data_IF_266664366296
#
_entry.id   IF_266664366296
#
_cell.length_a   1.000
_cell.length_b   1.000
_cell.length_c   1.000
_cell.angle_alpha   90.00
_cell.angle_beta   90.00
_cell.angle_gamma   90.00
#
_symmetry.space_group_name_H-M   'P 1'
#
loop_
_entity.id
_entity.type
_entity.pdbx_description
1 polymer ?
#
# COMPACT_ATOMS: atom_id res chain seq x y z
N UNK A 1 -8.74 -28.13 8.07
CA UNK A 1 -8.54 -26.89 8.52
C UNK A 1 -8.16 -26.39 6.81
N UNK A 2 -8.50 -25.73 6.05
CA UNK A 2 -8.24 -25.09 4.48
C UNK A 2 -6.72 -24.32 4.81
N UNK A 3 -5.97 -24.07 4.14
CA UNK A 3 -4.63 -23.42 4.07
C UNK A 3 -5.38 -22.17 4.19
N UNK A 4 -6.32 -21.44 3.46
CA UNK A 4 -7.30 -19.98 3.69
C UNK A 4 -7.29 -19.75 5.00
N UNK A 5 -7.84 -20.52 5.57
CA UNK A 5 -8.18 -20.50 7.31
C UNK A 5 -7.31 -20.53 8.45
N UNK A 6 -6.10 -20.97 7.75
CA UNK A 6 -4.90 -20.77 8.71
C UNK A 6 -4.33 -19.61 8.55
N UNK A 7 -4.31 -18.97 7.37
CA UNK A 7 -3.84 -17.79 7.30
C UNK A 7 -4.56 -16.49 7.27
N UNK A 8 -5.81 -16.68 7.50
CA UNK A 8 -6.68 -15.84 8.04
C UNK A 8 -6.64 -15.73 9.62
N UNK A 9 -6.32 -16.83 10.33
CA UNK A 9 -6.43 -16.95 12.00
C UNK A 9 -4.85 -16.33 12.16
N UNK A 10 -4.30 -16.32 11.35
CA UNK A 10 -2.72 -16.50 12.01
C UNK A 10 -2.25 -14.95 11.55
N UNK A 11 -2.53 -14.54 10.22
CA UNK A 11 -2.33 -13.46 9.62
C UNK A 11 -3.44 -11.81 9.93
N UNK A 12 -4.27 -12.30 9.35
CA UNK A 12 -5.53 -11.33 9.42
C UNK A 12 -5.92 -11.07 10.62
N UNK A 13 -6.47 -12.00 11.11
CA UNK A 13 -7.14 -11.76 12.55
C UNK A 13 -6.51 -11.36 13.83
N UNK A 14 -5.28 -11.20 13.71
CA UNK A 14 -4.82 -10.31 14.89
C UNK A 14 -4.53 -9.26 14.40
N UNK A 15 -4.32 -8.37 13.40
CA UNK A 15 -4.67 -7.24 12.32
C UNK A 15 -5.90 -7.09 12.94
N UNK A 16 -6.68 -7.21 12.16
CA UNK A 16 -8.20 -6.94 12.56
C UNK A 16 -8.64 -6.59 14.50
N UNK A 17 -7.95 -7.32 15.40
CA UNK A 17 -8.17 -7.18 16.62
C UNK A 17 -7.24 -6.11 17.21
N UNK A 18 -6.03 -5.17 16.21
CA UNK A 18 -5.42 -4.78 16.54
C UNK A 18 -6.30 -3.46 16.20
N UNK A 19 -6.89 -3.12 14.78
CA UNK A 19 -7.65 -2.03 14.33
C UNK A 19 -9.07 -2.22 15.24
N UNK A 20 -9.55 -3.00 15.38
CA UNK A 20 -11.11 -2.71 16.83
C UNK A 20 -10.88 -2.55 17.82
N UNK A 21 -9.77 -2.85 18.42
CA UNK A 21 -9.52 -2.52 20.08
C UNK A 21 -8.65 -0.87 19.31
N UNK A 22 -7.78 -0.59 18.79
CA UNK A 22 -7.27 0.62 18.58
C UNK A 22 -8.45 1.85 18.71
N UNK A 23 -9.12 1.31 17.38
CA UNK A 23 -10.79 1.69 16.88
C UNK A 23 -11.42 1.98 18.53
N UNK A 24 -11.74 1.57 18.89
CA UNK A 24 -12.79 1.14 20.43
C UNK A 24 -12.08 2.50 21.31
N UNK A 25 -10.78 2.29 21.78
CA UNK A 25 -10.31 3.28 22.89
C UNK A 25 -10.08 4.71 22.54
N UNK A 26 -10.18 4.19 20.99
CA UNK A 26 -10.02 6.40 20.16
C UNK A 26 -11.08 6.58 20.43
N UNK A 27 -12.40 5.79 20.07
CA UNK A 27 -13.43 6.36 20.05
C UNK A 27 -13.94 6.69 21.65
N UNK A 28 -14.03 5.79 22.44
CA UNK A 28 -13.86 5.61 24.20
C UNK A 28 -13.59 7.25 24.38
N UNK A 29 -11.90 7.51 24.59
CA UNK A 29 -11.04 8.77 24.69
C UNK A 29 -12.16 9.86 24.05
N UNK A 30 -12.13 10.26 22.58
CA UNK A 30 -12.80 11.37 21.92
C UNK A 30 -13.93 11.09 21.51
N UNK A 31 -15.13 10.10 21.85
CA UNK A 31 -15.87 10.47 21.50
C UNK A 31 -16.50 10.82 20.21
N UNK A 32 -15.53 10.20 19.24
CA UNK A 32 -15.59 11.15 17.79
C UNK A 32 -15.24 9.85 17.02
N UNK A 33 -16.02 8.80 16.37
CA UNK A 33 -15.67 8.02 15.40
C UNK A 33 -14.42 8.24 14.24
N UNK A 34 -14.90 9.67 13.54
CA UNK A 34 -13.88 9.94 12.44
C UNK A 34 -12.30 10.13 13.51
N UNK A 35 -11.96 10.48 14.19
CA UNK A 35 -10.91 10.86 15.14
C UNK A 35 -10.24 9.50 15.45
N UNK A 36 -11.71 8.28 16.10
CA UNK A 36 -10.97 7.22 16.05
C UNK A 36 -10.31 6.67 14.77
N UNK A 37 -10.92 6.63 13.88
CA UNK A 37 -10.52 6.37 12.08
C UNK A 37 -8.75 6.76 12.07
N UNK A 38 -8.56 8.31 12.23
CA UNK A 38 -7.09 8.86 11.97
C UNK A 38 -6.44 8.41 13.29
N UNK A 39 -6.85 7.87 14.67
CA UNK A 39 -6.30 7.82 14.87
C UNK A 39 -5.58 5.94 15.02
N UNK A 40 -6.35 5.19 14.37
CA UNK A 40 -6.16 3.82 13.71
C UNK A 40 -5.19 3.65 12.77
N UNK A 41 -5.23 4.77 11.91
CA UNK A 41 -4.43 5.21 10.85
C UNK A 41 -2.84 5.20 11.21
N UNK A 42 -2.97 6.31 12.63
CA UNK A 42 -1.31 6.29 13.24
C UNK A 42 -1.15 5.01 13.68
N UNK A 43 -1.29 4.76 14.53
CA UNK A 43 -0.98 3.18 15.30
C UNK A 43 -0.80 2.19 14.25
N UNK A 44 -1.60 1.63 13.27
CA UNK A 44 -1.26 0.80 12.16
C UNK A 44 0.13 0.91 11.53
N UNK A 45 0.18 2.53 11.29
CA UNK A 45 1.37 3.40 10.94
C UNK A 45 2.79 2.84 11.57
N UNK A 46 2.43 3.48 12.88
CA UNK A 46 3.78 2.77 14.10
C UNK A 46 3.77 1.52 14.17
N UNK A 47 2.85 0.76 14.16
CA UNK A 47 3.45 -1.14 13.95
C UNK A 47 3.82 -1.44 13.04
N UNK A 48 3.84 -0.76 12.01
CA UNK A 48 4.40 -0.78 10.18
C UNK A 48 5.59 -0.84 10.23
N UNK A 49 6.06 0.56 10.83
CA UNK A 49 6.74 1.46 11.07
C UNK A 49 8.65 0.14 10.73
N UNK A 50 8.63 -0.55 12.13
CA UNK A 50 9.72 -2.10 11.66
C UNK A 50 9.85 -2.43 10.09
N UNK A 51 8.38 -3.10 9.73
CA UNK A 51 8.50 -3.85 8.76
C UNK A 51 8.44 -3.28 7.76
N UNK A 52 8.50 -2.00 7.80
CA UNK A 52 8.44 -0.79 5.88
C UNK A 52 10.35 -1.00 6.46
N UNK A 53 11.03 -0.46 7.89
CA UNK A 53 12.53 -0.02 7.72
C UNK A 53 13.12 -1.36 7.20
N UNK A 54 12.52 -2.69 7.63
CA UNK A 54 13.44 -4.22 6.89
C UNK A 54 12.68 -4.10 5.53
N UNK A 55 11.40 -3.47 4.80
CA UNK A 55 11.22 -3.92 3.53
C UNK A 55 12.00 -2.62 2.52
N UNK A 56 12.38 -1.85 2.85
CA UNK A 56 13.26 -1.04 2.48
C UNK A 56 14.71 -1.19 2.35
N UNK A 57 15.40 -1.41 3.27
CA UNK A 57 16.52 -2.77 3.04
C UNK A 57 16.84 -3.16 2.07
N UNK A 58 15.90 -4.45 1.97
CA UNK A 58 15.56 -5.37 1.12
C UNK A 58 15.76 -4.95 -0.31
N UNK A 59 14.77 -3.48 -0.44
CA UNK A 59 14.49 -3.43 -1.59
C UNK A 59 15.61 -1.98 -2.44
N UNK A 60 16.50 -1.42 -1.26
CA UNK A 60 17.34 -0.89 -1.74
C UNK A 60 19.22 -1.87 -1.84
N UNK A 61 18.78 -3.14 -1.21
CA UNK A 61 19.80 -4.08 -1.59
C UNK A 61 19.92 -4.56 -3.34
N UNK A 62 18.60 -5.04 -3.52
CA UNK A 62 17.84 -4.78 -4.50
C UNK A 62 18.27 -4.47 -5.98
N UNK A 63 18.20 -3.33 -5.31
CA UNK A 63 18.07 -1.94 -6.28
C UNK A 63 19.68 -1.95 -6.65
N UNK A 64 20.45 -1.91 -5.97
CA UNK A 64 21.67 -1.65 -5.82
C UNK A 64 22.75 -3.02 -6.87
N UNK A 65 21.91 -4.23 -6.27
CA UNK A 65 22.03 -5.18 -7.42
C UNK A 65 21.48 -5.65 -8.20
N UNK A 66 20.61 -4.95 -8.90
CA UNK A 66 20.01 -4.92 -10.43
C UNK A 66 20.76 -3.54 -11.20
N UNK A 67 21.19 -2.56 -10.32
CA UNK A 67 21.67 -1.77 -10.97
C UNK A 67 23.64 -1.90 -11.29
N UNK A 68 24.38 -2.94 -10.65
CA UNK A 68 25.51 -3.46 -10.87
C UNK A 68 25.18 -4.34 -12.27
N UNK A 69 23.82 -5.33 -12.44
CA UNK A 69 23.80 -6.16 -13.06
C UNK A 69 23.34 -5.74 -15.03
N UNK A 70 22.88 -5.00 -14.39
CA UNK A 70 21.69 -4.12 -15.74
C UNK A 70 23.36 -3.84 -17.04
N UNK A 71 23.96 -3.05 -16.87
CA UNK A 71 25.34 -2.89 -18.15
C UNK A 71 25.69 -3.85 -18.81
N UNK A 72 25.70 -5.04 -18.30
CA UNK A 72 26.16 -6.65 -18.68
C UNK A 72 24.73 -7.58 -19.35
N UNK A 73 23.78 -7.28 -18.39
CA UNK A 73 22.49 -7.85 -19.35
C UNK A 73 21.86 -6.85 -20.23
N UNK A 74 21.76 -5.86 -20.65
CA UNK A 74 21.42 -4.94 -21.48
C UNK A 74 22.14 -5.26 -22.57
N UNK A 75 23.45 -5.69 -22.26
CA UNK A 75 24.62 -6.24 -23.68
C UNK A 75 24.20 -7.32 -23.92
N UNK A 76 24.06 -8.57 -23.18
CA UNK A 76 23.91 -9.56 -24.04
C UNK A 76 22.63 -9.55 -24.18
N UNK A 77 21.59 -8.88 -23.75
CA UNK A 77 19.98 -9.21 -24.38
C UNK A 77 20.23 -7.88 -25.85
N UNK A 78 21.25 -7.38 -26.69
CA UNK A 78 21.34 -6.13 -27.58
C UNK A 78 22.06 -7.59 -28.75
N UNK A 79 22.71 -8.19 -28.34
CA UNK A 79 23.79 -8.95 -28.73
C UNK A 79 23.42 -10.58 -28.72
N UNK A 80 22.45 -11.18 -28.28
CA UNK A 80 22.38 -12.28 -28.30
C UNK A 80 20.30 -12.38 -28.67
N UNK A 81 19.91 -13.10 -29.04
CA UNK A 81 18.22 -13.33 -28.87
C UNK A 81 18.04 -15.06 -28.69
N UNK A 82 16.67 -15.45 -28.67
CA UNK A 82 16.30 -16.97 -28.20
C UNK A 82 16.95 -17.44 -27.50
N UNK A 83 16.97 -18.84 -27.07
CA UNK A 83 17.73 -20.07 -26.25
C UNK A 83 19.14 -19.46 -25.74
N UNK A 84 20.00 -18.98 -27.02
CA UNK A 84 21.64 -18.40 -26.68
C UNK A 84 21.58 -17.38 -25.73
N UNK A 85 20.51 -16.18 -25.70
CA UNK A 85 20.30 -14.94 -24.62
C UNK A 85 19.63 -15.51 -22.87
N UNK A 86 19.07 -16.38 -23.35
CA UNK A 86 18.54 -17.47 -22.45
C UNK A 86 19.88 -17.62 -21.19
N UNK A 87 20.51 -18.73 -22.31
CA UNK A 87 21.56 -19.03 -22.01
C UNK A 87 22.48 -18.16 -21.25
N UNK A 88 23.05 -17.40 -21.86
CA UNK A 88 24.23 -16.22 -21.12
C UNK A 88 23.26 -15.15 -20.15
N UNK A 89 21.86 -14.59 -20.08
CA UNK A 89 21.83 -14.34 -19.22
C UNK A 89 21.34 -14.97 -17.75
N UNK A 90 21.25 -16.68 -17.88
CA UNK A 90 20.64 -17.47 -16.53
C UNK A 90 22.33 -17.84 -16.28
N UNK A 91 23.78 -18.13 -16.86
CA UNK A 91 24.57 -18.35 -16.76
C UNK A 91 25.64 -17.02 -16.15
N UNK A 92 25.51 -15.54 -16.61
CA UNK A 92 25.54 -14.36 -16.06
C UNK A 92 24.73 -14.59 -14.72
N UNK A 93 23.50 -14.76 -14.58
CA UNK A 93 22.98 -14.74 -13.09
C UNK A 93 23.76 -15.41 -12.20
N UNK A 94 23.88 -17.02 -12.21
CA UNK A 94 24.38 -17.94 -11.63
C UNK A 94 26.00 -17.44 -10.93
N UNK A 95 26.73 -16.79 -12.24
CA UNK A 95 28.14 -16.15 -12.04
C UNK A 95 27.69 -14.80 -11.02
N UNK A 96 26.76 -14.74 -10.29
CA UNK A 96 26.71 -13.22 -9.63
C UNK A 96 25.69 -13.50 -9.08
N UNK A 97 25.64 -15.05 -8.09
CA UNK A 97 24.56 -14.82 -7.04
C UNK A 97 23.18 -14.94 -7.11
N UNK A 98 22.78 -14.27 -8.54
CA UNK A 98 21.79 -13.28 -8.41
C UNK A 98 20.89 -14.46 -9.06
N UNK A 99 19.49 -14.75 -8.20
CA UNK A 99 18.33 -15.00 -8.71
C UNK A 99 17.04 -14.11 -9.15
N UNK A 100 16.40 -14.63 -10.16
CA UNK A 100 15.18 -13.42 -10.88
C UNK A 100 14.35 -13.54 -9.80
N UNK A 101 13.93 -14.71 -8.89
CA UNK A 101 13.36 -14.17 -7.88
C UNK A 101 13.38 -13.43 -6.74
N UNK A 102 14.86 -13.09 -6.57
CA UNK A 102 15.19 -12.13 -6.05
C UNK A 102 14.46 -10.82 -5.92
N UNK A 103 13.83 -10.25 -7.84
CA UNK A 103 13.68 -9.29 -7.54
C UNK A 103 12.08 -9.16 -7.26
N UNK A 104 11.37 -10.35 -6.52
CA UNK A 104 10.21 -9.82 -5.56
C UNK A 104 10.72 -8.84 -4.63
N UNK A 105 12.05 -9.15 -3.83
CA UNK A 105 12.70 -8.22 -2.98
C UNK A 105 12.06 -6.32 -3.13
N UNK A 106 12.24 -6.06 -4.42
CA UNK A 106 11.89 -4.69 -4.48
C UNK A 106 10.28 -4.14 -4.56
N UNK A 107 9.20 -5.90 -4.38
CA UNK A 107 7.60 -5.32 -4.25
C UNK A 107 7.69 -5.53 -2.95
N UNK A 108 8.67 -5.76 -1.69
CA UNK A 108 8.58 -6.26 -0.54
C UNK A 108 7.04 -4.93 0.24
N UNK A 109 7.52 -3.98 0.17
CA UNK A 109 6.55 -2.59 0.72
C UNK A 109 5.20 -2.99 0.30
N UNK A 110 5.10 -3.72 -1.14
CA UNK A 110 3.79 -3.72 -1.81
C UNK A 110 2.80 -4.65 -1.14
N UNK A 111 3.92 -6.12 -0.66
CA UNK A 111 3.48 -7.22 -0.32
C UNK A 111 2.81 -7.00 1.37
N UNK A 112 3.76 -6.22 1.97
CA UNK A 112 3.52 -5.83 3.81
C UNK A 112 1.99 -5.47 3.62
N UNK A 113 1.89 -4.47 2.67
CA UNK A 113 0.27 -3.52 2.63
C UNK A 113 -0.40 -4.55 2.08
N UNK A 114 -0.64 -5.41 1.69
CA UNK A 114 -1.75 -5.93 1.20
C UNK A 114 -2.51 -6.91 2.34
N UNK A 115 -1.79 -7.73 3.81
CA UNK A 115 -2.65 -8.14 4.83
C UNK A 115 -3.05 -6.65 5.36
N UNK A 116 -3.05 -5.86 5.96
CA UNK A 116 -3.06 -4.67 6.48
C UNK A 116 -4.24 -3.47 5.94
N UNK A 117 -4.46 -3.80 4.39
CA UNK A 117 -5.74 -3.20 3.44
C UNK A 117 -6.70 -4.49 3.79
N UNK A 118 -6.84 -5.60 4.07
CA UNK A 118 -7.44 -6.64 4.01
C UNK A 118 -8.19 -6.73 5.26
N UNK A 119 -7.49 -6.20 6.27
CA UNK A 119 -7.71 -5.99 8.18
C UNK A 119 -8.61 -5.00 8.44
N UNK A 120 -8.14 -3.61 7.59
CA UNK A 120 -8.93 -2.63 7.71
C UNK A 120 -9.85 -2.24 7.00
N UNK A 121 -9.75 -3.48 5.50
CA UNK A 121 -11.21 -3.15 4.70
C UNK A 121 -12.34 -4.81 5.65
N UNK A 122 -11.62 -5.27 5.86
CA UNK A 122 -12.39 -6.17 6.52
C UNK A 122 -13.57 -6.27 7.91
N UNK A 123 -12.88 -4.79 8.63
CA UNK A 123 -12.84 -4.54 9.74
C UNK A 123 -14.11 -2.90 9.56
N UNK A 124 -13.44 -1.77 9.08
CA UNK A 124 -13.75 -0.55 8.86
C UNK A 124 -15.49 -0.30 8.02
N UNK A 125 -14.82 -1.13 7.06
CA UNK A 125 -16.13 -1.47 5.71
C UNK A 125 -17.41 -1.94 6.67
N UNK A 126 -17.61 -2.24 7.82
CA UNK A 126 -18.67 -3.39 8.37
C UNK A 126 -19.02 -2.60 9.76
N UNK A 127 -17.68 -1.58 10.41
CA UNK A 127 -17.99 -1.11 11.86
C UNK A 127 -19.47 -0.20 11.68
N UNK A 128 -20.31 -0.84 12.34
CA UNK A 128 -21.38 0.12 13.23
C UNK A 128 -21.75 1.68 13.09
N UNK A 129 -20.46 2.28 14.16
CA UNK A 129 -20.23 3.05 14.58
C UNK A 129 -19.59 3.92 13.61
N UNK A 130 -19.22 3.72 12.48
CA UNK A 130 -19.32 4.50 11.28
C UNK A 130 -20.73 4.60 10.68
N UNK A 131 -21.04 3.61 10.58
CA UNK A 131 -22.89 4.19 9.98
C UNK A 131 -23.59 5.50 10.51
N UNK A 132 -23.93 6.48 9.27
CA UNK A 132 -24.31 7.69 9.58
C UNK A 132 -24.07 8.68 10.12
N UNK A 133 -22.52 8.34 10.36
CA UNK A 133 -21.91 9.56 11.13
C UNK A 133 -21.16 10.10 10.11
N UNK A 134 -21.30 11.44 10.33
CA UNK A 134 -20.65 12.52 9.90
C UNK A 134 -19.31 13.30 10.45
N UNK A 135 -18.44 13.04 9.56
CA UNK A 135 -16.88 13.61 9.97
C UNK A 135 -16.77 14.81 8.97
N UNK A 136 -15.86 15.93 9.48
CA UNK A 136 -15.57 17.10 8.37
C UNK A 136 -16.75 17.11 7.33
N UNK A 137 -16.28 17.07 6.37
CA UNK A 137 -17.34 17.18 4.81
C UNK A 137 -17.62 15.78 4.53
N UNK A 138 -17.66 15.06 5.05
CA UNK A 138 -18.18 13.00 5.02
C UNK A 138 -19.44 13.31 5.60
N UNK A 139 -20.54 12.98 4.79
CA UNK A 139 -22.08 13.26 5.38
C UNK A 139 -22.22 11.84 6.12
N UNK A 140 -21.46 11.00 5.85
CA UNK A 140 -21.70 9.44 6.19
C UNK A 140 -20.43 9.00 6.13
N UNK A 141 -19.60 8.23 6.52
CA UNK A 141 -18.55 7.30 7.39
C UNK A 141 -18.81 5.80 6.70
N UNK A 142 -19.91 5.89 6.80
CA UNK A 142 -19.71 4.36 6.30
C UNK A 142 -20.50 4.01 4.72
N UNK A 143 -20.74 5.26 4.27
CA UNK A 143 -21.18 5.03 2.89
C UNK A 143 -19.96 5.70 2.13
N UNK A 144 -19.99 4.99 0.75
CA UNK A 144 -19.17 6.03 0.01
C UNK A 144 -19.49 7.85 -0.37
N UNK A 145 -18.62 8.78 -0.20
CA UNK A 145 -18.50 10.07 -0.04
C UNK A 145 -19.66 10.98 -0.83
N UNK A 146 -19.88 10.32 -2.32
CA UNK A 146 -20.87 11.00 -2.51
C UNK A 146 -20.65 12.51 -2.46
N UNK A 147 -20.18 13.77 -2.65
CA UNK A 147 -20.12 14.76 -2.53
C UNK A 147 -20.16 15.67 -3.85
N UNK A 148 -20.59 14.98 -4.75
CA UNK A 148 -20.97 15.55 -6.44
C UNK A 148 -21.64 14.61 -6.30
N UNK A 149 -23.24 14.93 -6.80
CA UNK A 149 -23.79 14.53 -7.64
C UNK A 149 -24.34 15.31 -9.20
N UNK A 150 -24.33 14.43 -10.37
CA UNK A 150 -24.43 14.91 -11.55
C UNK A 150 -25.40 14.06 -11.78
N UNK A 151 -26.82 14.46 -11.93
CA UNK A 151 -27.92 13.76 -12.36
C UNK A 151 -27.88 12.38 -11.86
N UNK A 152 -27.59 11.38 -12.06
CA UNK A 152 -27.97 9.49 -11.66
C UNK A 152 -26.53 9.24 -11.29
N UNK A 153 -25.46 9.97 -11.74
CA UNK A 153 -24.09 9.88 -11.33
C UNK A 153 -23.84 10.65 -9.61
N UNK A 154 -23.16 9.79 -9.01
CA UNK A 154 -22.54 10.57 -7.91
C UNK A 154 -20.91 10.32 -8.16
N UNK A 155 -20.31 11.27 -8.10
CA UNK A 155 -18.81 11.31 -7.96
C UNK A 155 -18.16 11.25 -6.28
N UNK A 156 -17.50 10.28 -6.05
CA UNK A 156 -16.62 10.12 -5.44
C UNK A 156 -15.38 11.10 -5.55
N UNK A 157 -15.27 11.76 -4.34
CA UNK A 157 -13.85 13.18 -4.22
C UNK A 157 -12.89 12.62 -3.81
N UNK A 158 -13.19 11.71 -2.18
CA UNK A 158 -12.48 11.41 -1.36
C UNK A 158 -11.09 10.35 -1.70
N UNK A 159 -11.67 9.09 -3.25
CA UNK A 159 -10.56 8.27 -3.57
C UNK A 159 -10.24 9.12 -4.34
N UNK A 160 -10.40 9.94 -5.34
CA UNK A 160 -9.67 10.97 -6.13
C UNK A 160 -8.60 11.64 -5.07
N UNK A 161 -8.86 12.46 -4.59
CA UNK A 161 -7.98 13.08 -3.63
C UNK A 161 -6.88 12.32 -3.06
N UNK A 162 -7.21 11.10 -2.42
CA UNK A 162 -6.39 9.96 -2.29
C UNK A 162 -5.38 9.55 -3.10
N UNK A 163 -5.58 9.37 -4.35
CA UNK A 163 -5.08 8.72 -5.27
C UNK A 163 -4.09 9.98 -5.84
N UNK A 164 -4.53 11.29 -5.45
CA UNK A 164 -3.81 11.87 -5.98
C UNK A 164 -2.49 12.52 -4.81
N UNK A 165 -2.66 12.28 -4.05
CA UNK A 165 -1.77 12.30 -2.41
C UNK A 165 -0.95 11.03 -2.27
N UNK A 166 -1.40 10.21 -3.00
CA UNK A 166 -0.60 8.90 -3.41
C UNK A 166 0.70 8.65 -4.74
N UNK A 167 -0.02 9.43 -5.63
CA UNK A 167 1.27 10.05 -6.59
C UNK A 167 1.83 11.11 -6.30
N UNK A 168 1.48 11.98 -5.65
CA UNK A 168 2.26 12.77 -4.72
C UNK A 168 3.22 12.33 -4.15
N UNK A 169 3.14 11.49 -3.11
CA UNK A 169 3.58 10.55 -2.08
C UNK A 169 4.65 10.03 -3.19
N UNK A 170 4.16 9.05 -3.87
CA UNK A 170 5.23 8.22 -4.39
C UNK A 170 6.20 8.70 -5.52
N UNK A 171 5.94 9.90 -6.02
CA UNK A 171 7.20 10.75 -6.87
C UNK A 171 8.01 11.26 -6.06
N UNK A 172 7.57 11.85 -4.76
CA UNK A 172 8.97 12.38 -3.72
C UNK A 172 9.51 11.02 -3.51
N UNK A 173 9.03 10.04 -3.09
CA UNK A 173 9.64 8.51 -2.50
C UNK A 173 10.76 8.01 -3.24
N UNK A 174 10.21 8.15 -5.02
CA UNK A 174 10.62 7.47 -5.67
C UNK A 174 11.72 8.35 -6.66
N UNK A 175 12.05 9.45 -6.01
CA UNK A 175 13.05 10.00 -6.99
C UNK A 175 14.58 9.31 -6.61
N UNK A 176 15.34 9.41 -7.60
CA UNK A 176 15.92 8.83 -8.34
C UNK A 176 15.86 7.49 -8.53
N UNK A 177 14.95 6.69 -8.31
CA UNK A 177 14.49 5.32 -8.76
C UNK A 177 14.18 5.11 -9.96
N UNK A 178 14.57 3.45 -10.22
CA UNK A 178 14.20 3.39 -11.53
C UNK A 178 13.21 3.43 -12.27
N UNK A 179 12.78 3.88 -13.45
CA UNK A 179 11.60 3.69 -14.60
C UNK A 179 10.44 2.81 -13.92
N UNK A 180 10.84 1.65 -13.93
CA UNK A 180 9.99 0.53 -13.43
C UNK A 180 9.35 0.69 -12.16
N UNK A 181 10.36 0.94 -10.98
CA UNK A 181 9.18 0.96 -10.18
C UNK A 181 8.59 2.36 -9.43
N UNK A 182 8.79 3.64 -10.34
CA UNK A 182 8.13 4.37 -10.32
C UNK A 182 6.31 4.24 -11.27
N UNK A 183 6.73 3.48 -12.22
CA UNK A 183 5.39 3.13 -12.76
C UNK A 183 4.57 2.41 -11.87
N UNK A 184 5.14 1.08 -11.11
CA UNK A 184 4.87 -0.09 -10.45
C UNK A 184 3.93 0.84 -9.08
N UNK A 185 4.65 1.77 -8.49
CA UNK A 185 3.71 2.68 -7.60
C UNK A 185 2.40 3.54 -8.27
N UNK A 186 2.89 4.09 -9.40
CA UNK A 186 1.63 4.48 -10.19
C UNK A 186 0.41 3.90 -10.48
N UNK A 187 0.42 2.77 -11.33
CA UNK A 187 -0.44 1.40 -10.95
C UNK A 187 -1.24 1.17 -10.09
N UNK A 188 -0.32 1.03 -8.76
CA UNK A 188 -0.65 0.25 -7.75
C UNK A 188 -2.00 1.57 -7.31
N UNK A 189 -1.43 2.71 -7.32
CA UNK A 189 -2.45 3.77 -6.96
C UNK A 189 -3.58 4.29 -7.96
N UNK A 190 -3.40 3.52 -8.96
CA UNK A 190 -4.71 3.28 -9.71
C UNK A 190 -5.67 2.19 -9.19
N UNK A 191 -4.83 1.40 -9.11
CA UNK A 191 -5.95 0.01 -9.12
C UNK A 191 -6.48 0.19 -7.61
N UNK A 192 -5.82 0.82 -6.58
CA UNK A 192 -6.45 1.56 -5.42
C UNK A 192 -7.36 2.54 -5.32
N UNK A 193 -7.59 3.33 -6.74
CA UNK A 193 -8.48 3.90 -6.98
C UNK A 193 -10.04 3.22 -7.33
N UNK A 194 -9.73 2.15 -8.35
CA UNK A 194 -10.46 1.35 -8.46
C UNK A 194 -11.41 0.36 -7.92
N UNK A 195 -10.54 -0.02 -6.72
CA UNK A 195 -11.02 -1.07 -5.55
C UNK A 195 -11.90 -0.26 -4.51
N UNK A 196 -11.72 1.19 -4.53
CA UNK A 196 -11.86 1.60 -3.41
C UNK A 196 -12.92 2.96 -3.64
N UNK A 197 -12.91 2.99 -4.95
CA UNK A 197 -13.64 4.34 -5.55
C UNK A 197 -15.30 4.22 -4.93
N UNK A 198 -15.94 2.62 -4.70
CA UNK A 198 -17.07 2.78 -4.21
C UNK A 198 -16.97 2.09 -2.55
N UNK A 199 -15.91 1.92 -1.77
CA UNK A 199 -15.55 2.15 -0.58
C UNK A 199 -16.31 2.95 0.11
N UNK A 200 -16.58 2.42 1.80
CA UNK A 200 -17.17 3.53 2.77
C UNK A 200 -15.74 5.01 2.75
N UNK A 201 -16.25 5.79 3.32
CA UNK A 201 -15.93 6.72 3.12
C UNK A 201 -14.72 6.82 4.75
N UNK A 202 -14.78 6.33 5.68
CA UNK A 202 -14.17 6.02 6.37
C UNK A 202 -12.94 5.01 6.05
N UNK A 203 -13.04 4.03 5.59
CA UNK A 203 -12.09 2.89 4.88
C UNK A 203 -11.36 4.05 3.87
N UNK A 204 -11.50 5.29 3.26
CA UNK A 204 -11.17 5.74 2.28
C UNK A 204 -10.25 6.69 3.31
N UNK A 205 -10.67 7.21 4.33
CA UNK A 205 -9.99 8.52 5.07
C UNK A 205 -8.90 7.56 5.94
N UNK A 206 -9.37 6.42 6.37
CA UNK A 206 -7.67 5.68 6.70
C UNK A 206 -6.93 5.73 5.80
N UNK A 207 -7.48 4.92 5.01
CA UNK A 207 -5.93 4.48 3.56
C UNK A 207 -5.64 5.85 3.50
N UNK A 208 -5.85 7.10 3.38
CA UNK A 208 -5.59 8.59 3.15
C UNK A 208 -4.68 8.89 4.32
N UNK A 209 -5.09 9.08 5.82
CA UNK A 209 -3.93 8.90 6.13
C UNK A 209 -2.80 8.53 6.27
N UNK A 210 -3.32 6.93 6.32
CA UNK A 210 -2.03 5.96 6.32
C UNK A 210 -0.84 6.14 4.92
N UNK A 211 -1.20 6.81 4.08
CA UNK A 211 -0.41 7.39 3.18
C UNK A 211 0.33 8.69 3.37
N UNK A 212 -0.48 9.58 3.87
CA UNK A 212 0.28 10.86 4.57
C UNK A 212 1.25 10.41 5.86
N UNK A 213 0.74 9.45 6.64
CA UNK A 213 2.47 9.16 7.52
C UNK A 213 3.14 8.60 7.09
N UNK A 214 2.74 7.84 6.06
CA UNK A 214 3.87 7.24 5.33
C UNK A 214 5.17 8.60 4.48
N UNK A 215 4.20 9.33 3.85
CA UNK A 215 4.82 10.66 3.73
C UNK A 215 5.75 11.15 4.61
N UNK A 216 5.30 11.31 5.68
CA UNK A 216 5.66 12.29 6.85
C UNK A 216 6.81 11.24 7.15
N UNK A 217 7.13 9.86 7.09
CA UNK A 217 7.78 8.96 7.71
C UNK A 217 9.23 9.14 6.61
N UNK A 218 8.91 9.18 4.96
CA UNK A 218 9.90 8.78 4.35
C UNK A 218 10.70 10.68 3.90
N UNK A 219 9.72 11.76 4.46
CA UNK A 219 10.67 13.07 4.65
C UNK A 219 11.31 12.96 5.80
N UNK A 220 11.08 12.38 6.87
CA UNK A 220 11.64 12.52 8.26
C UNK A 220 13.07 11.36 7.97
N UNK A 221 12.81 10.35 7.32
CA UNK A 221 14.44 8.88 7.95
C UNK A 221 14.63 9.39 6.07
N UNK A 222 14.74 9.84 5.26
CA UNK A 222 15.79 10.21 4.17
C UNK A 222 17.03 10.43 4.73
#
# INVERSE_FOLDING_TARGET
MSISQILYRIILYPLVQIIEISFFLINKLFSNAGIAVLGVSFVVTLLCLPLYIVAEHWQEVERNTVSKLKPRVDRIKKAFSGDEQYMMLTTYYRQNHYHPIMALRSSFGLLIQIPFFMAAYSCLSKLPELQGYSFLFIRDMGQPDALFSVGSFNINILPIAMTIINIIAGAIYTKGFPLKEKIQINVMALIFLVILYQSPAGLVLYWTMNNIFSLIKNIFYK
#
